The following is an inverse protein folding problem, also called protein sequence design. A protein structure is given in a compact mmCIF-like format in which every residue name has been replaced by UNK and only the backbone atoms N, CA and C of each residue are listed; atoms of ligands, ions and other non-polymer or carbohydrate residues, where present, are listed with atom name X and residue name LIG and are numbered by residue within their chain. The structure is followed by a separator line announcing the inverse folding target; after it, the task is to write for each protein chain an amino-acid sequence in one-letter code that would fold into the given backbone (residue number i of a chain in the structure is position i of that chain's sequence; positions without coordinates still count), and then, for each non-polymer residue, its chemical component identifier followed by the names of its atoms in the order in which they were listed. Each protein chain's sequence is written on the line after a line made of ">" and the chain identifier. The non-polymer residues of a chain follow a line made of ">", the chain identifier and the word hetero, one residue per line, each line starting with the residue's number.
data_IF_525952208780
#
_entry.id   IF_525952208780
#
_cell.length_a   1.000
_cell.length_b   1.000
_cell.length_c   1.000
_cell.angle_alpha   90.00
_cell.angle_beta   90.00
_cell.angle_gamma   90.00
#
_symmetry.space_group_name_H-M   'P 1'
#
loop_
_entity.id
_entity.type
_entity.pdbx_description
1 polymer ?
#
# COMPACT_ATOMS: atom_id res chain seq x y z
N UNK A 1 -0.80 8.52 20.73
CA UNK A 1 -2.22 8.01 21.27
C UNK A 1 -3.18 8.38 20.80
N UNK A 2 -3.93 7.40 20.53
CA UNK A 2 -5.06 7.32 19.70
C UNK A 2 -6.33 8.59 20.23
N UNK A 3 -6.75 9.46 19.60
CA UNK A 3 -8.08 10.08 19.95
C UNK A 3 -9.59 9.04 19.63
N UNK A 4 -10.60 9.25 20.54
CA UNK A 4 -11.67 8.95 19.85
C UNK A 4 -12.19 9.32 19.27
N UNK A 5 -12.49 8.67 18.13
CA UNK A 5 -13.74 8.90 16.75
C UNK A 5 -15.25 8.78 17.31
N UNK A 6 -15.68 9.61 17.38
CA UNK A 6 -17.02 9.42 17.74
C UNK A 6 -18.31 9.84 16.68
N UNK A 7 -18.89 8.76 16.36
CA UNK A 7 -19.93 8.32 14.99
C UNK A 7 -21.22 8.09 15.67
N UNK A 8 -22.24 9.32 15.10
CA UNK A 8 -23.55 9.11 15.41
C UNK A 8 -24.57 9.21 14.65
N UNK A 9 -23.98 8.88 13.46
CA UNK A 9 -24.41 8.53 12.37
C UNK A 9 -24.92 6.81 11.80
N UNK A 10 -25.59 5.99 11.24
CA UNK A 10 -25.19 3.63 11.18
C UNK A 10 -24.23 4.34 10.50
N UNK A 11 -24.40 5.11 8.98
CA UNK A 11 -23.28 4.51 7.88
C UNK A 11 -21.83 5.15 8.14
N UNK A 12 -21.80 5.70 8.77
CA UNK A 12 -19.96 6.22 9.61
C UNK A 12 -19.91 5.27 10.11
N UNK A 13 -20.85 5.05 11.93
CA UNK A 13 -20.32 3.79 11.64
C UNK A 13 -19.90 2.48 11.50
N UNK A 14 -20.43 2.04 10.40
CA UNK A 14 -20.68 0.77 9.68
C UNK A 14 -19.26 0.49 8.82
N UNK A 15 -18.63 2.17 8.10
CA UNK A 15 -17.61 2.54 7.59
C UNK A 15 -16.21 2.33 8.56
N UNK A 16 -16.26 2.71 9.60
CA UNK A 16 -15.56 2.65 10.75
C UNK A 16 -14.93 1.50 11.19
N UNK A 17 -15.73 0.57 11.56
CA UNK A 17 -15.65 -0.62 11.96
C UNK A 17 -15.34 -1.46 10.95
N UNK A 18 -15.74 -1.48 9.50
CA UNK A 18 -15.14 -1.66 8.08
C UNK A 18 -13.86 -1.60 8.64
N UNK A 19 -13.59 -0.53 8.44
CA UNK A 19 -11.77 0.25 8.02
C UNK A 19 -11.06 -0.58 9.45
N UNK A 20 -11.40 -0.07 10.57
CA UNK A 20 -10.61 -1.31 11.55
C UNK A 20 -10.17 -2.76 11.97
N UNK A 21 -11.21 -3.32 11.67
CA UNK A 21 -11.06 -4.85 10.98
C UNK A 21 -10.12 -4.73 10.01
N UNK A 22 -10.65 -4.50 8.83
CA UNK A 22 -9.63 -4.33 7.24
C UNK A 22 -8.36 -4.39 8.11
N UNK A 23 -8.04 -2.75 8.40
CA UNK A 23 -6.55 -2.32 9.15
C UNK A 23 -6.15 -3.98 9.45
N UNK A 24 -6.89 -4.13 10.74
CA UNK A 24 -6.07 -5.59 11.64
C UNK A 24 -5.91 -6.48 10.80
N UNK A 25 -6.70 -7.38 10.02
CA UNK A 25 -6.23 -8.12 9.08
C UNK A 25 -5.14 -7.82 8.28
N UNK A 26 -4.97 -6.75 8.13
CA UNK A 26 -3.75 -6.25 6.71
C UNK A 26 -2.83 -6.22 7.67
N UNK A 27 -2.36 -5.71 9.30
CA UNK A 27 -1.37 -5.95 9.95
C UNK A 27 -0.83 -7.32 10.36
N UNK A 28 -2.19 -7.77 10.60
CA UNK A 28 -1.77 -9.33 10.55
C UNK A 28 -1.28 -9.96 9.68
N UNK A 29 -1.51 -9.96 8.40
CA UNK A 29 -1.33 -10.40 6.98
C UNK A 29 0.07 -10.10 6.89
N UNK A 30 0.90 -8.97 7.19
CA UNK A 30 1.79 -8.42 7.07
C UNK A 30 3.11 -8.90 7.97
N UNK A 31 2.75 -9.08 9.19
CA UNK A 31 3.25 -9.76 10.25
C UNK A 31 3.32 -11.62 9.85
N UNK A 32 2.67 -12.26 9.63
CA UNK A 32 2.58 -13.53 9.07
C UNK A 32 3.41 -13.79 7.96
N UNK A 33 2.68 -13.44 6.84
CA UNK A 33 3.80 -13.37 5.91
C UNK A 33 5.36 -12.60 5.74
N UNK A 34 5.29 -11.69 5.95
CA UNK A 34 6.74 -10.91 6.67
C UNK A 34 7.75 -12.07 7.15
N UNK A 35 6.67 -12.79 8.26
CA UNK A 35 7.71 -13.40 9.69
C UNK A 35 7.71 -14.73 8.37
N UNK A 36 6.91 -15.38 7.43
CA UNK A 36 6.83 -16.71 7.51
C UNK A 36 8.55 -16.39 5.96
N UNK A 37 8.56 -15.27 5.36
CA UNK A 37 9.67 -14.88 4.41
C UNK A 37 11.15 -14.12 5.01
N UNK A 38 11.14 -13.89 6.63
CA UNK A 38 12.54 -13.97 7.39
C UNK A 38 12.20 -12.21 7.44
N UNK A 39 11.30 -11.41 7.23
CA UNK A 39 11.45 -10.02 7.37
C UNK A 39 11.12 -9.61 9.35
N UNK A 40 12.45 -9.08 9.62
CA UNK A 40 12.90 -8.82 10.92
C UNK A 40 11.70 -7.86 11.31
N UNK A 41 10.62 -7.35 10.87
CA UNK A 41 10.34 -6.19 10.93
C UNK A 41 8.24 -6.80 11.10
N UNK A 42 8.35 -5.51 12.55
CA UNK A 42 6.56 -5.50 13.00
C UNK A 42 5.98 -5.01 11.62
N UNK A 43 4.57 -5.24 11.70
CA UNK A 43 4.11 -5.02 10.68
C UNK A 43 3.63 -2.89 10.41
N UNK A 44 4.23 -2.47 11.93
CA UNK A 44 3.99 -0.72 12.01
C UNK A 44 5.41 -0.58 11.63
N UNK A 45 6.39 -1.38 11.62
CA UNK A 45 7.83 -0.98 10.93
C UNK A 45 8.01 -1.13 9.31
N UNK A 46 7.61 -2.04 9.08
CA UNK A 46 7.26 -2.34 7.49
C UNK A 46 6.43 -1.14 6.51
N UNK A 47 5.42 -1.03 7.02
CA UNK A 47 4.53 0.34 7.39
C UNK A 47 4.92 1.38 6.69
N UNK A 48 5.80 1.77 8.13
CA UNK A 48 6.32 3.04 7.81
C UNK A 48 7.72 3.47 7.01
N UNK A 49 8.32 1.83 6.67
CA UNK A 49 9.10 1.97 5.61
C UNK A 49 8.66 2.19 4.53
N UNK A 50 7.55 1.92 4.04
CA UNK A 50 6.45 1.81 3.04
C UNK A 50 5.71 3.40 2.58
N UNK A 51 5.48 3.84 3.75
CA UNK A 51 5.31 5.19 3.98
C UNK A 51 6.06 6.25 2.77
N UNK A 52 7.11 5.98 2.83
CA UNK A 52 7.81 7.06 1.94
C UNK A 52 7.93 6.88 0.61
N UNK A 53 7.32 5.92 0.28
CA UNK A 53 7.02 5.14 -1.29
C UNK A 53 6.33 5.80 -1.88
N UNK A 54 6.31 6.50 -3.24
CA UNK A 54 5.63 7.65 -3.83
C UNK A 54 4.93 7.04 -5.02
N UNK A 55 3.95 6.45 -5.41
CA UNK A 55 3.07 6.68 -6.73
C UNK A 55 2.98 7.76 -7.46
N UNK A 56 3.36 8.08 -8.71
CA UNK A 56 3.18 8.57 -9.55
C UNK A 56 1.96 7.97 -10.64
N UNK A 57 0.86 9.38 -10.60
CA UNK A 57 0.17 9.01 -11.61
C UNK A 57 0.60 9.77 -12.76
N UNK A 58 0.98 8.73 -13.81
CA UNK A 58 0.98 9.25 -15.34
C UNK A 58 0.11 9.33 -16.67
N UNK A 59 -0.04 9.98 -16.59
CA UNK A 59 -0.85 10.25 -18.38
C UNK A 59 -0.69 10.72 -19.53
N UNK A 60 -1.12 10.72 -20.81
CA UNK A 60 -0.70 11.58 -21.72
C UNK A 60 -1.64 12.25 -22.22
N UNK A 61 -1.18 13.77 -22.21
CA UNK A 61 -2.20 14.95 -22.17
C UNK A 61 -3.15 14.83 -23.52
N UNK A 62 -4.48 14.71 -23.88
CA UNK A 62 -4.75 14.29 -24.46
C UNK A 62 -5.81 12.80 -25.08
N UNK A 63 -4.88 12.13 -24.01
CA UNK A 63 -5.38 10.61 -24.18
C UNK A 63 -6.36 10.25 -23.05
N UNK A 64 -6.85 9.71 -22.90
CA UNK A 64 -7.72 8.94 -21.44
C UNK A 64 -7.00 7.82 -20.59
N UNK A 65 -5.97 7.89 -21.03
CA UNK A 65 -4.75 6.43 -20.91
C UNK A 65 -4.21 7.06 -19.54
N UNK A 66 -4.60 6.44 -17.97
CA UNK A 66 -3.36 6.48 -16.88
C UNK A 66 -2.99 5.10 -16.22
N UNK A 67 -1.71 5.29 -15.64
CA UNK A 67 -0.68 4.13 -15.18
C UNK A 67 -0.20 4.99 -14.15
N UNK A 68 0.16 4.08 -13.00
CA UNK A 68 0.39 4.31 -12.02
C UNK A 68 2.52 3.74 -12.15
N UNK A 69 3.00 4.45 -11.83
CA UNK A 69 4.71 3.96 -11.77
C UNK A 69 5.02 4.55 -10.26
N UNK A 70 6.30 3.64 -9.87
CA UNK A 70 6.56 3.86 -8.53
C UNK A 70 7.92 4.54 -8.83
N UNK A 71 8.54 5.75 -7.80
CA UNK A 71 9.64 5.93 -7.70
C UNK A 71 10.47 4.73 -7.42
N UNK A 72 11.61 4.92 -7.94
CA UNK A 72 12.98 3.70 -7.16
C UNK A 72 12.68 3.36 -6.22
N UNK A 73 12.15 2.12 -6.08
CA UNK A 73 12.45 1.57 -4.21
C UNK A 73 13.79 1.70 -3.26
N UNK A 74 13.95 2.25 -2.60
CA UNK A 74 15.23 2.06 -1.80
C UNK A 74 15.94 0.88 -1.29
N UNK A 75 16.28 -0.08 -1.12
CA UNK A 75 17.43 -0.98 -0.90
C UNK A 75 16.19 -2.06 0.33
N UNK A 76 15.70 -0.96 1.52
CA UNK A 76 14.83 -1.17 2.68
C UNK A 76 13.35 -0.82 2.16
N UNK A 77 13.09 -0.07 1.49
CA UNK A 77 11.51 -0.66 0.83
C UNK A 77 11.73 -1.92 0.03
N UNK A 78 12.59 -1.97 -1.04
CA UNK A 78 12.21 -3.15 -1.71
C UNK A 78 12.33 -4.19 -1.22
N UNK A 79 13.11 -4.52 -0.03
CA UNK A 79 13.30 -5.32 1.05
C UNK A 79 11.83 -6.29 1.66
N UNK A 80 11.31 -4.60 2.06
CA UNK A 80 9.77 -5.33 2.42
C UNK A 80 8.78 -5.43 1.56
N UNK A 81 8.40 -4.78 0.41
CA UNK A 81 7.93 -5.48 -0.82
C UNK A 81 8.09 -6.90 -0.87
N UNK A 82 9.15 -7.25 -1.54
CA UNK A 82 9.70 -8.42 -2.16
C UNK A 82 9.70 -9.32 -0.93
N UNK A 83 9.42 -8.87 0.35
CA UNK A 83 9.15 -9.87 1.62
C UNK A 83 7.65 -10.20 1.64
N UNK A 84 6.71 -9.29 1.08
CA UNK A 84 5.42 -9.09 1.45
C UNK A 84 4.67 -9.75 -0.29
N UNK A 85 5.62 -10.17 -0.84
CA UNK A 85 5.38 -10.58 -2.36
C UNK A 85 4.38 -9.40 -3.18
N UNK A 86 4.70 -8.54 -2.79
CA UNK A 86 4.35 -7.27 -3.85
C UNK A 86 5.34 -6.97 -5.19
N UNK A 87 4.96 -7.74 -6.09
CA UNK A 87 5.36 -7.13 -7.27
C UNK A 87 5.29 -5.79 -7.64
N UNK A 88 6.72 -5.51 -8.10
CA UNK A 88 6.26 -4.09 -8.88
C UNK A 88 5.73 -4.29 -10.39
N UNK A 89 4.39 -4.55 -10.64
CA UNK A 89 3.89 -4.21 -11.98
C UNK A 89 4.30 -2.64 -12.42
N UNK A 90 5.24 -2.27 -12.77
CA UNK A 90 5.68 -1.85 -14.07
C UNK A 90 4.18 -1.95 -15.23
N UNK A 91 3.48 -1.42 -15.37
CA UNK A 91 2.53 -1.83 -16.32
C UNK A 91 3.53 -0.61 -17.43
N UNK A 92 3.97 -1.62 -18.48
CA UNK A 92 4.50 -1.07 -19.16
C UNK A 92 3.56 -0.22 -20.40
N UNK A 93 4.13 1.01 -20.90
CA UNK A 93 3.11 1.96 -21.40
C UNK A 93 2.95 1.21 -22.84
N UNK A 94 1.69 1.21 -23.13
CA UNK A 94 1.42 1.04 -24.60
C UNK A 94 1.67 1.18 -25.51
N UNK A 95 2.86 0.16 -25.86
CA UNK A 95 3.22 0.68 -26.96
C UNK A 95 2.55 0.45 -28.24
N UNK A 96 2.19 2.12 -28.77
CA UNK A 96 1.10 2.31 -29.55
C UNK A 96 0.18 3.78 -30.14
N UNK A 97 0.85 4.16 -29.34
CA UNK A 97 0.35 5.40 -29.05
C UNK A 97 1.54 6.58 -30.17
N UNK A 98 1.83 6.43 -30.40
CA UNK A 98 2.87 7.19 -31.42
C UNK A 98 2.19 7.37 -33.00
#
# INVERSE_FOLDING_TARGET
>A
KTRPVFHWKPEPVCAHRFLCVLSYWLTRWIELEGRSKGLKLTAEGALERLRRVNLYELGIPGVSVRWWDLKELRAEERGVADALGVENLVVDLPTGLA
#
